data_IF_728154508458
#
_entry.id   IF_728154508458
#
_cell.length_a   1.000
_cell.length_b   1.000
_cell.length_c   1.000
_cell.angle_alpha   90.00
_cell.angle_beta   90.00
_cell.angle_gamma   90.00
#
_symmetry.space_group_name_H-M   'P 1'
#
loop_
_entity.id
_entity.type
_entity.pdbx_description
1 polymer ?
#
# COMPACT_ATOMS: atom_id res chain seq x y z
N UNK A 1 -27.60 -11.01 7.38
CA UNK A 1 -27.02 -10.34 6.91
C UNK A 1 -25.16 -9.91 7.08
N UNK A 2 -24.60 -9.84 6.37
CA UNK A 2 -22.95 -9.46 6.93
C UNK A 2 -22.82 -8.05 6.58
N UNK A 3 -22.05 -7.24 7.29
CA UNK A 3 -22.03 -5.90 6.95
C UNK A 3 -20.80 -6.20 5.65
N UNK A 4 -20.91 -5.20 4.76
CA UNK A 4 -19.97 -4.65 3.45
C UNK A 4 -18.87 -3.96 4.38
N UNK A 5 -17.38 -4.54 3.25
CA UNK A 5 -16.30 -3.56 3.64
C UNK A 5 -15.85 -3.08 2.90
N UNK A 6 -14.88 -2.27 2.97
CA UNK A 6 -14.82 -1.29 1.60
C UNK A 6 -12.81 -1.07 1.86
N UNK A 7 -12.17 -1.18 1.21
CA UNK A 7 -11.30 -0.95 1.43
C UNK A 7 -9.95 -0.04 0.35
N UNK A 8 -10.06 0.82 1.21
CA UNK A 8 -9.09 2.03 -0.36
C UNK A 8 -7.62 2.10 0.07
N UNK A 9 -7.20 2.40 -1.07
CA UNK A 9 -5.31 2.20 -0.86
C UNK A 9 -5.20 4.12 -1.44
N UNK A 10 -4.60 4.30 -0.72
CA UNK A 10 -4.09 5.74 -1.27
C UNK A 10 -2.29 6.61 -0.90
N UNK A 11 -2.05 7.73 -1.30
CA UNK A 11 -0.91 7.92 -0.90
C UNK A 11 -0.65 9.59 -0.62
N UNK A 12 -0.43 9.88 0.55
CA UNK A 12 -0.45 11.21 1.48
C UNK A 12 0.35 12.28 0.05
N UNK A 13 1.40 11.28 -1.05
CA UNK A 13 2.03 12.93 -1.55
C UNK A 13 0.90 12.84 -2.40
N UNK A 14 -0.19 12.21 -2.88
CA UNK A 14 -1.41 12.42 -4.56
C UNK A 14 -2.30 13.35 -3.36
N UNK A 15 -2.97 13.11 -2.60
CA UNK A 15 -3.82 14.24 -2.00
C UNK A 15 -3.98 13.28 -0.78
N UNK A 16 -5.04 14.32 0.46
CA UNK A 16 -5.10 14.11 2.06
C UNK A 16 -5.96 12.87 1.83
N UNK A 17 -5.55 12.17 3.42
CA UNK A 17 -6.18 10.90 3.44
C UNK A 17 -8.16 11.07 2.68
N UNK A 18 -8.82 10.31 2.20
CA UNK A 18 -10.07 9.84 2.34
C UNK A 18 -10.71 9.36 3.58
N UNK A 19 -11.84 9.95 3.67
CA UNK A 19 -13.21 9.93 4.62
C UNK A 19 -13.32 7.79 4.82
N UNK A 20 -12.81 7.74 5.90
CA UNK A 20 -12.85 6.31 6.31
C UNK A 20 -13.23 6.29 8.29
N UNK A 21 -13.61 5.15 8.04
CA UNK A 21 -13.85 4.88 9.76
C UNK A 21 -12.21 4.52 10.62
N UNK A 22 -11.51 3.93 9.95
CA UNK A 22 -10.06 3.82 10.00
C UNK A 22 -9.33 4.20 8.96
N UNK A 23 -8.12 4.71 9.08
CA UNK A 23 -7.30 5.28 8.38
C UNK A 23 -5.87 4.41 8.75
N UNK A 24 -5.11 3.78 8.39
CA UNK A 24 -3.61 3.26 8.92
C UNK A 24 -2.85 3.60 8.14
N UNK A 25 -1.84 4.37 8.91
CA UNK A 25 -0.55 4.88 8.12
C UNK A 25 0.75 3.83 8.56
N UNK A 26 0.87 3.22 6.69
CA UNK A 26 1.77 2.00 6.90
C UNK A 26 3.29 2.22 6.70
N UNK A 27 3.86 3.72 6.78
CA UNK A 27 4.69 4.42 5.81
C UNK A 27 5.88 4.26 7.13
N UNK A 28 5.60 4.15 8.29
CA UNK A 28 6.03 3.89 9.48
C UNK A 28 6.80 3.25 9.66
N UNK A 29 5.99 1.21 9.20
CA UNK A 29 5.80 0.17 10.05
C UNK A 29 6.81 -0.52 8.51
N UNK A 30 6.13 -0.03 7.00
CA UNK A 30 7.02 -0.96 5.95
C UNK A 30 8.03 -0.56 5.16
N UNK A 31 8.36 -1.20 4.52
CA UNK A 31 9.83 -0.89 3.45
C UNK A 31 9.17 -0.67 2.06
N UNK A 32 9.76 0.54 1.90
CA UNK A 32 9.05 0.69 0.44
C UNK A 32 9.71 0.21 -0.71
N UNK A 33 8.91 -0.10 -1.48
CA UNK A 33 9.65 -1.00 -2.50
C UNK A 33 10.01 -0.28 -4.03
N UNK A 34 9.93 1.11 -3.62
CA UNK A 34 9.81 2.03 -4.78
C UNK A 34 11.94 2.21 -5.13
N UNK A 35 12.41 1.69 -3.85
CA UNK A 35 13.67 1.90 -3.46
C UNK A 35 14.54 1.05 -4.90
N UNK A 36 13.65 0.20 -5.13
CA UNK A 36 14.23 -0.94 -6.56
C UNK A 36 13.83 0.34 -7.70
N UNK A 37 14.83 0.10 -8.40
CA UNK A 37 14.46 0.88 -9.78
C UNK A 37 13.19 0.10 -10.67
N UNK A 38 13.25 -1.06 -10.56
CA UNK A 38 12.76 -2.41 -11.52
C UNK A 38 11.00 -1.93 -11.08
N UNK A 39 10.92 -2.15 -9.99
CA UNK A 39 9.46 -1.83 -9.45
C UNK A 39 9.00 -0.72 -9.24
N UNK A 40 9.44 0.66 -10.04
CA UNK A 40 9.02 1.90 -9.57
C UNK A 40 8.23 2.21 -11.30
N UNK A 41 7.86 1.42 -12.04
CA UNK A 41 6.73 1.58 -12.94
C UNK A 41 5.86 0.58 -12.74
N UNK A 42 5.45 -0.35 -11.93
CA UNK A 42 4.98 -1.45 -11.27
C UNK A 42 3.99 -0.81 -10.32
N UNK A 43 2.70 -1.43 -9.70
CA UNK A 43 1.80 -1.00 -8.68
C UNK A 43 1.82 -2.32 -7.94
N UNK A 44 1.26 -1.83 -6.89
CA UNK A 44 0.66 -3.36 -6.07
C UNK A 44 -0.38 -4.52 -6.32
N UNK A 45 -0.68 -4.15 -7.53
CA UNK A 45 -0.93 -5.48 -8.18
C UNK A 45 -0.38 -6.05 -8.59
N UNK A 46 0.87 -5.71 -9.01
CA UNK A 46 1.83 -6.61 -9.90
C UNK A 46 2.80 -7.79 -8.90
N UNK A 47 2.52 -9.33 -9.55
CA UNK A 47 2.87 -10.07 -8.41
C UNK A 47 4.66 -9.55 -8.20
N UNK A 48 5.39 -8.49 -9.02
CA UNK A 48 6.51 -8.73 -8.36
C UNK A 48 6.62 -7.71 -7.13
N UNK A 49 5.91 -6.72 -7.27
CA UNK A 49 5.37 -6.19 -5.75
C UNK A 49 5.22 -6.55 -5.20
N UNK A 50 4.21 -7.63 -5.18
CA UNK A 50 3.36 -7.93 -3.84
C UNK A 50 4.39 -8.81 -3.25
N UNK A 51 5.59 -9.81 -4.03
CA UNK A 51 6.31 -10.61 -3.70
C UNK A 51 7.43 -9.72 -2.58
N UNK A 52 7.66 -8.74 -3.68
CA UNK A 52 8.95 -8.14 -2.93
C UNK A 52 8.54 -7.88 -1.60
N UNK A 53 7.08 -7.62 -1.34
CA UNK A 53 6.47 -6.37 0.09
C UNK A 53 6.35 -7.85 0.99
N UNK A 54 6.02 -8.83 0.37
CA UNK A 54 5.48 -10.13 0.81
C UNK A 54 6.81 -10.53 1.87
N UNK A 55 8.10 -10.61 1.20
CA UNK A 55 9.53 -10.95 1.44
C UNK A 55 9.93 -10.50 2.15
N UNK A 56 9.80 -8.96 2.27
CA UNK A 56 10.88 -8.34 3.22
C UNK A 56 10.34 -7.84 4.55
N UNK A 57 10.94 -7.99 5.55
CA UNK A 57 10.52 -7.64 6.98
C UNK A 57 10.03 -6.35 6.98
N UNK A 58 9.16 -6.07 7.92
CA UNK A 58 8.92 -4.51 8.43
C UNK A 58 8.68 -3.77 6.70
#
# INVERSE_FOLDING_TARGET
>A
MGAVIEVISFGFGHAPAPRAELVVDLRSHFRDPHVHQTLRQLTGLDDEVRNKVIRTPG
#
